data_IF_910372023852
#
_entry.id   IF_910372023852
#
_cell.length_a   1.000
_cell.length_b   1.000
_cell.length_c   1.000
_cell.angle_alpha   90.00
_cell.angle_beta   90.00
_cell.angle_gamma   90.00
#
_symmetry.space_group_name_H-M   'P 1'
#
loop_
_entity.id
_entity.type
_entity.pdbx_description
1 polymer ?
#
# COMPACT_ATOMS: atom_id res chain seq x y z
N UNK A 1 -26.01 16.91 1.72
CA UNK A 1 -26.57 17.07 2.94
C UNK A 1 -26.26 17.63 4.06
N UNK A 2 -25.20 18.92 4.02
CA UNK A 2 -24.20 19.60 5.41
C UNK A 2 -24.50 20.87 5.08
N UNK A 3 -25.34 21.77 4.37
CA UNK A 3 -25.23 22.96 4.33
C UNK A 3 -26.41 23.52 5.86
N UNK A 4 -27.20 22.87 5.68
CA UNK A 4 -27.95 23.21 6.71
C UNK A 4 -27.56 23.04 7.72
N UNK A 5 -26.38 22.34 8.31
CA UNK A 5 -25.81 21.97 9.71
C UNK A 5 -24.84 23.22 9.83
N UNK A 6 -24.13 23.72 8.21
CA UNK A 6 -22.99 24.41 8.40
C UNK A 6 -23.97 26.26 8.69
N UNK A 7 -25.33 26.00 8.23
CA UNK A 7 -26.07 27.21 8.29
C UNK A 7 -25.92 27.57 10.07
N UNK A 8 -26.49 26.49 10.35
CA UNK A 8 -26.64 26.56 11.77
C UNK A 8 -25.89 26.80 13.19
N UNK A 9 -24.81 25.77 12.08
CA UNK A 9 -23.09 26.92 13.34
C UNK A 9 -22.67 28.26 12.88
N UNK A 10 -22.81 28.02 11.70
CA UNK A 10 -22.80 29.68 11.62
C UNK A 10 -23.69 30.95 12.51
N UNK A 11 -24.98 30.70 12.21
CA UNK A 11 -26.24 30.77 13.43
C UNK A 11 -25.87 31.18 14.89
N UNK A 12 -25.29 29.97 14.78
CA UNK A 12 -25.06 29.87 16.46
C UNK A 12 -23.38 30.72 16.99
N UNK A 13 -21.94 30.61 16.16
CA UNK A 13 -21.22 31.22 16.70
C UNK A 13 -21.80 33.12 16.57
N UNK A 14 -22.06 33.31 15.56
CA UNK A 14 -22.49 34.79 15.12
C UNK A 14 -23.58 35.22 16.49
N UNK A 15 -24.47 34.26 16.77
CA UNK A 15 -25.53 34.89 17.79
C UNK A 15 -24.78 34.96 18.97
N UNK A 16 -23.57 34.70 19.11
CA UNK A 16 -22.77 34.47 20.45
C UNK A 16 -21.90 35.90 20.70
N UNK A 17 -21.96 36.42 19.50
CA UNK A 17 -21.19 37.40 19.19
C UNK A 17 -21.88 38.81 19.82
N UNK A 18 -23.15 38.31 18.76
CA UNK A 18 -23.97 39.82 18.43
C UNK A 18 -25.59 39.12 18.09
N UNK A 19 -26.47 39.14 18.96
CA UNK A 19 -27.62 38.94 18.75
C UNK A 19 -28.90 39.69 18.75
N UNK A 20 -29.86 39.36 17.77
CA UNK A 20 -30.09 38.25 17.22
C UNK A 20 -28.79 37.80 15.98
N UNK A 21 -28.82 36.71 15.21
CA UNK A 21 -27.90 36.59 13.92
C UNK A 21 -29.32 36.31 13.17
N UNK A 22 -28.94 36.69 11.74
CA UNK A 22 -30.21 37.12 11.00
C UNK A 22 -29.63 36.12 9.88
N UNK A 23 -30.15 35.13 9.48
CA UNK A 23 -30.24 34.38 7.88
C UNK A 23 -30.01 35.35 6.77
N UNK A 24 -30.89 34.67 5.78
CA UNK A 24 -31.17 35.75 4.51
C UNK A 24 -32.18 36.37 4.87
N UNK A 25 -32.36 37.62 5.15
CA UNK A 25 -33.77 38.52 4.98
C UNK A 25 -33.75 39.50 3.72
N UNK A 26 -34.45 39.59 2.96
CA UNK A 26 -34.59 40.65 2.44
C UNK A 26 -34.52 42.28 2.79
N UNK A 27 -33.55 43.21 2.49
CA UNK A 27 -33.42 44.22 3.28
C UNK A 27 -35.39 45.12 2.99
N UNK A 28 -35.85 45.01 1.87
CA UNK A 28 -37.37 45.44 1.51
C UNK A 28 -38.05 44.87 2.25
N UNK A 29 -38.03 44.07 3.22
CA UNK A 29 -38.99 43.45 4.09
C UNK A 29 -39.03 44.54 5.43
N UNK A 30 -37.92 45.01 5.54
CA UNK A 30 -37.66 45.87 6.63
C UNK A 30 -38.89 46.84 6.57
N UNK A 31 -38.98 47.39 8.14
CA UNK A 31 -40.09 48.19 8.58
C UNK A 31 -39.16 49.93 8.02
N UNK A 32 -37.87 49.54 8.33
CA UNK A 32 -37.30 51.01 8.73
C UNK A 32 -35.79 50.89 8.23
N UNK A 33 -35.74 52.40 7.40
CA UNK A 33 -33.80 52.19 7.30
C UNK A 33 -33.04 51.59 8.02
N UNK A 34 -33.14 51.99 9.53
CA UNK A 34 -32.49 51.69 10.23
C UNK A 34 -32.55 50.05 10.85
N UNK A 35 -33.22 49.58 10.79
CA UNK A 35 -33.93 47.88 10.93
C UNK A 35 -32.94 47.48 9.59
N UNK A 36 -33.71 47.84 8.27
CA UNK A 36 -33.17 46.82 6.92
C UNK A 36 -31.19 47.32 7.57
N UNK A 37 -30.35 48.71 7.66
CA UNK A 37 -29.31 48.29 7.79
C UNK A 37 -28.51 47.78 8.98
N UNK A 38 -29.37 47.27 10.05
CA UNK A 38 -28.62 46.53 11.48
C UNK A 38 -29.20 44.96 10.61
N UNK A 39 -30.30 44.92 10.34
CA UNK A 39 -30.30 43.97 9.37
C UNK A 39 -28.95 43.07 8.77
N UNK A 40 -28.31 43.92 7.29
CA UNK A 40 -27.38 43.70 6.71
C UNK A 40 -26.74 43.85 7.18
N UNK A 41 -26.14 44.44 8.43
CA UNK A 41 -25.07 44.35 9.42
C UNK A 41 -24.98 42.96 9.64
N UNK A 42 -25.73 42.29 10.00
CA UNK A 42 -25.67 41.17 11.01
C UNK A 42 -25.91 39.45 10.02
N UNK A 43 -26.27 40.04 8.71
CA UNK A 43 -26.09 39.14 7.81
C UNK A 43 -24.52 39.45 6.95
N UNK A 44 -23.59 39.86 7.25
CA UNK A 44 -22.47 40.31 6.49
C UNK A 44 -21.47 39.45 7.35
N UNK A 45 -22.07 39.40 8.90
CA UNK A 45 -21.50 38.62 10.26
C UNK A 45 -21.14 37.24 9.77
N UNK A 46 -22.99 36.94 9.78
CA UNK A 46 -23.17 35.75 9.61
C UNK A 46 -22.28 35.00 8.14
N UNK A 47 -22.79 35.73 7.13
CA UNK A 47 -21.45 35.14 5.67
C UNK A 47 -20.37 34.95 6.20
N UNK A 48 -19.52 36.24 6.53
CA UNK A 48 -18.36 36.12 6.98
C UNK A 48 -17.75 35.06 7.54
N UNK A 49 -18.57 34.61 8.61
CA UNK A 49 -18.63 33.42 9.92
C UNK A 49 -18.80 31.89 8.94
N UNK A 50 -19.29 32.15 7.67
CA UNK A 50 -19.82 30.64 6.78
C UNK A 50 -18.54 30.83 5.87
N UNK A 51 -17.74 31.94 5.10
CA UNK A 51 -16.68 31.94 4.24
C UNK A 51 -15.68 31.71 5.54
N UNK A 52 -15.17 32.39 6.69
CA UNK A 52 -13.97 31.11 7.47
C UNK A 52 -14.18 29.59 7.81
N UNK A 53 -15.74 29.29 7.62
CA UNK A 53 -15.68 28.04 8.33
C UNK A 53 -15.19 27.07 6.86
N UNK A 54 -15.69 27.60 5.66
CA UNK A 54 -15.26 27.30 4.62
C UNK A 54 -13.65 26.90 4.07
N UNK A 55 -13.01 28.18 4.58
CA UNK A 55 -11.92 28.61 4.60
C UNK A 55 -11.47 27.08 5.25
N UNK A 56 -11.41 27.11 6.72
CA UNK A 56 -10.69 26.31 7.31
C UNK A 56 -11.12 24.84 6.87
N UNK A 57 -12.19 24.41 6.70
CA UNK A 57 -12.77 23.07 6.35
C UNK A 57 -11.39 23.25 5.01
N UNK A 58 -11.47 23.68 4.06
CA UNK A 58 -10.69 23.62 2.61
C UNK A 58 -8.94 23.22 3.42
N UNK A 59 -8.61 24.23 4.15
CA UNK A 59 -7.13 23.53 4.79
C UNK A 59 -7.02 22.78 5.63
N UNK A 60 -8.04 22.44 6.33
CA UNK A 60 -7.97 20.89 6.43
C UNK A 60 -8.07 19.62 5.54
N UNK A 61 -8.30 20.29 4.87
CA UNK A 61 -8.78 19.29 3.71
C UNK A 61 -7.31 19.01 2.92
N UNK A 62 -6.66 20.15 2.78
CA UNK A 62 -5.30 20.35 1.82
C UNK A 62 -4.38 19.52 3.12
N UNK A 63 -4.21 19.96 4.00
CA UNK A 63 -3.85 19.08 5.32
C UNK A 63 -3.70 17.39 4.59
N UNK A 64 -5.27 17.19 5.35
CA UNK A 64 -5.00 15.59 5.21
C UNK A 64 -4.62 14.98 3.74
N UNK A 65 -4.99 16.30 2.47
CA UNK A 65 -4.20 15.11 1.04
C UNK A 65 -2.71 15.22 1.35
N UNK A 66 -1.93 16.13 2.10
CA UNK A 66 -0.65 16.26 2.05
C UNK A 66 -0.21 15.11 2.58
N UNK A 67 -0.92 14.57 3.89
CA UNK A 67 -0.14 13.20 5.24
C UNK A 67 -1.42 12.33 4.26
N UNK A 68 -2.07 11.77 3.68
CA UNK A 68 -2.22 10.86 3.36
C UNK A 68 -0.95 10.84 1.76
N UNK A 69 -0.85 11.67 1.23
CA UNK A 69 0.23 11.62 0.17
C UNK A 69 1.68 10.67 0.15
N UNK A 70 1.69 11.49 1.83
CA UNK A 70 3.17 11.07 2.60
C UNK A 70 2.98 9.57 2.68
N UNK A 71 1.89 9.28 3.45
CA UNK A 71 1.54 7.76 3.64
C UNK A 71 1.42 7.10 2.58
N UNK A 72 0.83 7.31 1.36
CA UNK A 72 1.67 6.75 0.48
C UNK A 72 2.78 6.19 -0.44
N UNK A 73 3.29 7.45 -0.15
CA UNK A 73 4.90 7.40 -0.45
C UNK A 73 5.54 6.49 0.14
N UNK A 74 5.21 6.37 1.65
CA UNK A 74 5.87 5.50 2.69
C UNK A 74 5.44 4.25 2.66
N UNK A 75 4.57 3.44 1.86
CA UNK A 75 3.79 2.94 1.70
C UNK A 75 4.20 2.03 0.45
N UNK A 76 4.59 2.67 -0.61
CA UNK A 76 5.16 2.34 -1.75
C UNK A 76 6.74 2.23 -1.28
N UNK A 77 7.18 2.87 -1.08
CA UNK A 77 8.46 2.91 -0.85
C UNK A 77 8.84 1.63 0.15
N UNK A 78 7.99 1.51 0.78
CA UNK A 78 8.03 -0.07 2.10
C UNK A 78 8.03 -1.33 0.73
N UNK A 79 7.04 -1.36 0.30
CA UNK A 79 6.42 -2.29 -0.98
C UNK A 79 7.90 -2.54 -1.68
N UNK A 80 8.18 -1.65 -2.31
CA UNK A 80 9.78 -1.29 -3.78
C UNK A 80 10.92 -2.50 -2.70
N UNK A 81 11.20 -1.64 -1.36
CA UNK A 81 12.01 -2.47 -0.17
C UNK A 81 11.78 -4.05 -0.03
N UNK A 82 10.53 -4.30 0.07
CA UNK A 82 10.02 -5.16 0.65
C UNK A 82 10.69 -7.31 -0.70
N UNK A 83 9.84 -5.85 -1.37
CA UNK A 83 10.42 -7.07 -2.62
C UNK A 83 11.71 -7.38 -3.62
N UNK A 84 12.45 -6.65 -3.40
CA UNK A 84 14.25 -7.16 -3.49
C UNK A 84 14.58 -7.94 -2.61
N UNK A 85 14.15 -7.62 -1.14
CA UNK A 85 14.55 -8.25 0.02
C UNK A 85 14.33 -9.78 0.08
N UNK A 86 12.93 -9.99 -0.26
CA UNK A 86 12.50 -11.23 -0.37
C UNK A 86 12.90 -11.98 -1.41
N UNK A 87 12.98 -11.45 -2.40
CA UNK A 87 13.66 -11.78 -3.96
C UNK A 87 14.86 -12.78 -3.62
N UNK A 88 15.74 -11.42 -2.45
CA UNK A 88 17.59 -11.79 -2.14
C UNK A 88 17.22 -12.93 -1.15
N UNK A 89 16.53 -13.02 -0.38
CA UNK A 89 16.54 -14.40 0.99
C UNK A 89 15.54 -15.35 0.18
N UNK A 90 14.82 -15.45 -0.84
CA UNK A 90 14.24 -16.49 -1.65
C UNK A 90 15.46 -16.82 -2.12
N UNK A 91 16.34 -15.80 -3.02
CA UNK A 91 17.35 -17.03 -4.22
C UNK A 91 18.81 -17.25 -2.91
N UNK A 92 18.80 -17.03 -1.31
CA UNK A 92 19.68 -17.62 -0.54
C UNK A 92 19.06 -18.83 0.01
N UNK A 93 17.78 -19.00 0.22
CA UNK A 93 16.89 -20.18 0.68
C UNK A 93 17.17 -21.30 -0.17
N UNK A 94 16.80 -21.03 -1.73
CA UNK A 94 17.19 -21.61 -2.52
C UNK A 94 18.54 -22.07 -3.26
N UNK A 95 19.14 -21.52 -2.96
CA UNK A 95 21.01 -22.00 -3.05
C UNK A 95 21.04 -22.78 -2.19
N UNK A 96 20.40 -22.58 -1.07
CA UNK A 96 20.98 -22.94 0.64
C UNK A 96 20.15 -24.59 0.60
N UNK A 97 19.14 -24.94 -0.12
CA UNK A 97 18.34 -26.10 -0.35
C UNK A 97 18.68 -26.66 -2.27
N UNK A 98 18.75 -26.08 -2.90
CA UNK A 98 19.48 -26.42 -3.91
C UNK A 98 20.84 -26.70 -3.95
N UNK A 99 21.67 -26.73 -2.61
CA UNK A 99 23.39 -27.08 -2.67
C UNK A 99 22.59 -28.77 -2.13
N UNK A 100 22.56 -29.45 -3.34
CA UNK A 100 22.90 -30.55 -4.02
C UNK A 100 24.34 -31.13 -3.28
N UNK A 101 24.49 -31.08 -2.16
CA UNK A 101 26.04 -31.77 -1.49
C UNK A 101 26.14 -33.21 -2.99
N UNK A 102 26.90 -33.26 -3.84
CA UNK A 102 27.08 -34.32 -4.40
C UNK A 102 26.89 -35.36 -3.74
N UNK A 103 25.71 -35.81 -4.11
CA UNK A 103 25.43 -37.66 -3.83
C UNK A 103 26.30 -38.27 -4.34
N UNK A 104 27.39 -38.88 -3.42
CA UNK A 104 28.22 -39.73 -3.67
C UNK A 104 27.33 -40.81 -3.30
N UNK A 105 26.66 -41.12 -4.67
CA UNK A 105 25.48 -42.36 -5.03
C UNK A 105 27.15 -43.47 -4.03
N UNK A 106 26.64 -43.93 -3.24
CA UNK A 106 27.31 -45.59 -2.46
C UNK A 106 27.29 -46.11 -3.48
N UNK A 107 27.48 -46.70 -4.20
CA UNK A 107 27.97 -47.72 -5.29
C UNK A 107 27.47 -49.24 -3.89
N UNK A 108 26.26 -49.79 -4.39
CA UNK A 108 25.58 -50.48 -3.54
C UNK A 108 26.92 -51.71 -3.38
N UNK A 109 26.44 -52.70 -3.14
CA UNK A 109 27.47 -54.14 -2.72
C UNK A 109 27.08 -54.86 -3.71
N UNK A 110 28.19 -55.02 -4.88
CA UNK A 110 27.39 -56.64 -5.94
C UNK A 110 27.83 -57.48 -5.22
N UNK A 111 26.57 -58.29 -4.72
CA UNK A 111 26.94 -59.92 -4.64
C UNK A 111 27.02 -60.77 -5.66
N UNK A 112 28.10 -61.10 -6.19
CA UNK A 112 28.57 -62.21 -7.44
C UNK A 112 29.67 -63.06 -7.50
N UNK A 113 28.64 -64.17 -7.44
CA UNK A 113 29.55 -65.25 -6.70
C UNK A 113 31.08 -65.74 -7.84
N UNK A 114 31.21 -64.30 -9.15
CA UNK A 114 32.42 -64.33 -9.43
C UNK A 114 32.96 -62.90 -9.85
N UNK A 115 34.23 -62.63 -10.04
CA UNK A 115 34.04 -61.41 -10.38
C UNK A 115 34.09 -60.71 -11.71
N UNK A 116 33.40 -60.31 -12.07
CA UNK A 116 32.82 -59.53 -13.60
C UNK A 116 33.97 -59.41 -14.24
N UNK A 117 34.94 -58.70 -13.84
CA UNK A 117 36.64 -57.94 -14.29
C UNK A 117 37.18 -59.19 -14.83
N UNK A 118 37.02 -60.28 -14.27
CA UNK A 118 37.71 -61.72 -14.53
C UNK A 118 37.11 -62.13 -15.86
N UNK A 119 35.71 -62.48 -15.65
CA UNK A 119 35.42 -62.75 -16.66
C UNK A 119 35.63 -61.62 -18.20
N UNK A 120 35.38 -60.31 -18.25
CA UNK A 120 35.62 -59.53 -19.11
C UNK A 120 37.48 -59.88 -19.56
N UNK A 121 38.14 -60.34 -18.54
CA UNK A 121 39.80 -60.53 -19.29
C UNK A 121 39.39 -62.11 -19.83
N UNK A 122 39.14 -63.00 -19.37
CA UNK A 122 39.27 -63.87 -20.37
C UNK A 122 38.45 -63.92 -21.55
N UNK A 123 37.09 -63.16 -22.06
CA UNK A 123 36.45 -62.77 -23.27
C UNK A 123 37.59 -61.92 -24.11
N UNK A 124 38.62 -60.94 -23.45
CA UNK A 124 39.09 -60.41 -24.21
C UNK A 124 40.40 -61.15 -25.01
N UNK A 125 40.57 -62.20 -24.08
CA UNK A 125 42.17 -62.92 -24.15
C UNK A 125 41.84 -64.07 -25.26
N UNK A 126 40.03 -64.95 -24.71
CA UNK A 126 39.49 -65.54 -26.57
C UNK A 126 39.47 -65.04 -27.47
N UNK A 127 39.38 -63.72 -27.29
CA UNK A 127 39.02 -62.90 -28.71
C UNK A 127 40.61 -62.46 -29.58
N UNK A 128 41.77 -62.15 -28.50
CA UNK A 128 42.95 -62.15 -29.23
C UNK A 128 43.42 -63.43 -29.49
N UNK A 129 43.23 -64.94 -29.06
CA UNK A 129 44.67 -66.19 -29.02
C UNK A 129 43.46 -66.86 -30.31
N UNK A 130 42.38 -66.24 -30.99
CA UNK A 130 41.85 -66.54 -32.54
C UNK A 130 41.03 -68.05 -32.38
N UNK A 131 40.57 -67.94 -31.13
CA UNK A 131 39.67 -69.52 -31.28
C UNK A 131 38.00 -69.15 -31.54
N UNK A 132 37.74 -68.70 -32.76
CA UNK A 132 36.08 -68.64 -33.21
C UNK A 132 35.95 -70.74 -33.14
N UNK A 133 35.05 -70.56 -32.50
CA UNK A 133 34.50 -71.70 -32.96
C UNK A 133 32.99 -71.44 -32.86
N UNK A 134 32.02 -71.44 -33.64
CA UNK A 134 30.45 -71.80 -33.82
C UNK A 134 29.60 -71.88 -32.35
#
# INVERSE_FOLDING_TARGET
MNDKLAIKRALSITNAIEAPAVAYVKPSENSSVGAATSTLIKQNNTLIQLVTQVIDNQIQLAAKLVDLSAQIKTATAKEDTLSDSLIDELGRKFKEDLSISKTVDKKGKLHVVTDPYSILKDKKKKIKDGSTTV
#
